data_IF_457255215252
#
_entry.id   IF_457255215252
#
_cell.length_a   1.000
_cell.length_b   1.000
_cell.length_c   1.000
_cell.angle_alpha   90.00
_cell.angle_beta   90.00
_cell.angle_gamma   90.00
#
_symmetry.space_group_name_H-M   'P 1'
#
loop_
_entity.id
_entity.type
_entity.pdbx_description
1 polymer ?
#
# COMPACT_ATOMS: atom_id res chain seq x y z
N UNK A 1 32.60 -4.55 -11.35
CA UNK A 1 32.27 -3.63 -12.81
C UNK A 1 30.76 -3.90 -13.26
N UNK A 2 31.01 -5.10 -13.95
CA UNK A 2 30.15 -5.82 -14.94
C UNK A 2 28.66 -5.96 -13.65
N UNK A 3 28.69 -6.49 -13.02
CA UNK A 3 27.71 -6.45 -11.40
C UNK A 3 26.97 -4.81 -11.40
N UNK A 4 27.99 -4.33 -11.08
CA UNK A 4 27.07 -2.64 -10.59
C UNK A 4 26.56 -2.37 -11.89
N UNK A 5 26.96 -2.16 -13.04
CA UNK A 5 26.05 -2.11 -14.66
C UNK A 5 24.57 -2.66 -14.52
N UNK A 6 24.72 -4.29 -14.31
CA UNK A 6 23.63 -4.81 -14.12
C UNK A 6 22.50 -4.05 -12.98
N UNK A 7 23.06 -4.01 -11.90
CA UNK A 7 22.62 -3.31 -10.48
C UNK A 7 21.89 -1.75 -10.93
N UNK A 8 22.47 -1.22 -12.09
CA UNK A 8 22.17 0.12 -11.97
C UNK A 8 21.07 -0.27 -13.03
N UNK A 9 21.39 -0.86 -14.38
CA UNK A 9 20.45 -0.85 -15.21
C UNK A 9 19.51 -1.81 -15.04
N UNK A 10 19.37 -2.61 -14.12
CA UNK A 10 18.15 -3.45 -13.40
C UNK A 10 17.09 -2.14 -12.23
N UNK A 11 17.93 -1.18 -11.60
CA UNK A 11 17.58 -0.02 -10.64
C UNK A 11 16.64 0.76 -11.63
N UNK A 12 17.19 1.12 -12.76
CA UNK A 12 16.63 1.99 -13.91
C UNK A 12 15.22 1.55 -14.06
N UNK A 13 15.30 0.35 -14.77
CA UNK A 13 14.50 -0.57 -15.42
C UNK A 13 12.97 -0.70 -14.61
N UNK A 14 13.19 -1.03 -12.95
CA UNK A 14 12.34 -1.00 -11.67
C UNK A 14 11.81 0.65 -11.53
N UNK A 15 12.83 1.59 -11.69
CA UNK A 15 12.25 2.61 -11.44
C UNK A 15 11.06 3.43 -12.41
N UNK A 16 11.70 3.02 -13.82
CA UNK A 16 10.93 2.89 -14.63
C UNK A 16 9.31 2.89 -15.03
N UNK A 17 9.61 0.86 -14.34
CA UNK A 17 7.96 0.51 -14.24
C UNK A 17 7.17 0.78 -12.82
N UNK A 18 7.79 0.90 -11.78
CA UNK A 18 7.02 1.74 -10.78
C UNK A 18 6.64 3.09 -11.41
N UNK A 19 6.77 3.96 -12.10
CA UNK A 19 6.39 5.46 -12.41
C UNK A 19 5.86 5.15 -13.46
N UNK A 20 5.79 4.11 -14.47
CA UNK A 20 4.73 3.69 -15.25
C UNK A 20 3.46 3.28 -15.00
N UNK A 21 3.39 2.41 -13.42
CA UNK A 21 2.55 2.10 -13.17
C UNK A 21 1.56 3.26 -12.23
N UNK A 22 2.38 4.02 -12.05
CA UNK A 22 1.81 5.35 -10.93
C UNK A 22 1.26 6.24 -12.09
N UNK A 23 2.18 6.42 -13.11
CA UNK A 23 1.21 7.55 -14.35
C UNK A 23 -0.33 6.58 -14.51
N UNK A 24 -0.03 5.19 -14.88
CA UNK A 24 -1.48 4.64 -15.39
C UNK A 24 -2.71 5.03 -14.16
N UNK A 25 -2.00 4.74 -13.41
CA UNK A 25 -2.97 5.42 -11.88
C UNK A 25 -3.44 6.81 -12.06
N UNK A 26 -2.77 7.69 -12.50
CA UNK A 26 -3.62 8.87 -12.77
C UNK A 26 -4.23 9.26 -14.07
N UNK A 27 -3.86 8.18 -15.31
CA UNK A 27 -4.58 8.64 -16.30
C UNK A 27 -5.77 7.57 -15.83
N UNK A 28 -6.04 6.35 -15.30
CA UNK A 28 -7.47 5.56 -14.98
C UNK A 28 -8.27 6.76 -14.10
N UNK A 29 -7.56 7.82 -13.34
CA UNK A 29 -8.12 8.76 -12.67
C UNK A 29 -9.02 9.84 -13.37
N UNK A 30 -8.55 10.08 -14.60
CA UNK A 30 -9.49 11.28 -15.98
C UNK A 30 -9.98 10.37 -16.91
N UNK A 31 -10.15 9.22 -16.66
CA UNK A 31 -11.87 8.81 -17.45
C UNK A 31 -13.10 9.23 -16.52
N UNK A 32 -14.26 9.65 -16.85
CA UNK A 32 -15.12 10.28 -15.81
C UNK A 32 -16.19 9.11 -15.58
N UNK A 33 -15.21 8.31 -14.82
CA UNK A 33 -16.23 7.46 -13.74
C UNK A 33 -17.47 7.70 -13.33
N UNK A 34 -18.53 7.08 -14.15
CA UNK A 34 -19.76 7.59 -13.26
C UNK A 34 -19.71 7.59 -12.21
N UNK A 35 -20.69 9.07 -11.73
CA UNK A 35 -19.82 9.82 -10.69
C UNK A 35 -20.82 8.90 -9.35
N UNK A 36 -19.62 8.56 -8.69
CA UNK A 36 -20.89 7.65 -7.33
C UNK A 36 -20.51 8.78 -6.08
N UNK A 37 -21.70 9.57 -5.68
CA UNK A 37 -21.96 10.60 -4.78
C UNK A 37 -20.99 11.12 -3.73
N UNK A 38 -20.05 10.80 -3.87
CA UNK A 38 -19.32 11.55 -2.16
C UNK A 38 -17.84 12.07 -1.96
N UNK A 39 -17.83 12.84 -2.42
CA UNK A 39 -16.57 13.55 -2.12
C UNK A 39 -17.37 15.30 -1.40
N UNK A 40 -16.92 15.34 -0.17
CA UNK A 40 -17.06 16.05 0.60
C UNK A 40 -18.22 16.10 2.26
N UNK A 41 -17.13 16.13 3.10
CA UNK A 41 -17.88 16.05 4.74
C UNK A 41 -17.38 14.75 5.22
N UNK A 42 -17.32 14.34 6.23
CA UNK A 42 -16.73 13.59 7.14
C UNK A 42 -17.30 12.11 6.90
N UNK A 43 -16.29 10.97 6.67
CA UNK A 43 -16.75 10.14 5.20
C UNK A 43 -17.25 9.14 6.19
N UNK A 44 -18.55 8.76 6.37
CA UNK A 44 -19.36 7.83 7.54
C UNK A 44 -17.95 5.95 6.80
N UNK A 45 -17.87 5.85 7.62
CA UNK A 45 -17.10 4.23 6.68
C UNK A 45 -18.02 3.64 6.32
N UNK A 46 -18.26 3.74 4.92
CA UNK A 46 -18.62 2.84 4.17
C UNK A 46 -18.11 1.67 4.10
N UNK A 47 -18.86 0.63 4.39
CA UNK A 47 -18.25 -1.20 4.93
C UNK A 47 -17.55 -1.38 3.37
N UNK A 48 -16.19 -0.52 3.57
CA UNK A 48 -15.04 -1.26 2.36
C UNK A 48 -15.51 -2.57 2.30
N UNK A 49 -15.72 -3.25 1.35
CA UNK A 49 -15.56 -4.83 1.28
C UNK A 49 -14.12 -5.03 1.44
N UNK A 50 -14.05 -4.83 2.65
CA UNK A 50 -12.80 -5.58 3.30
C UNK A 50 -12.46 -6.90 3.29
N UNK A 51 -11.87 -7.82 2.94
CA UNK A 51 -11.70 -9.70 3.25
C UNK A 51 -12.11 -9.50 4.48
N UNK A 52 -11.98 -10.87 5.12
CA UNK A 52 -11.77 -10.99 6.11
C UNK A 52 -10.72 -10.61 6.52
N UNK A 53 -9.25 -10.20 6.09
CA UNK A 53 -8.00 -10.17 5.74
C UNK A 53 -7.47 -8.69 6.27
N UNK A 54 -8.86 -7.92 5.85
CA UNK A 54 -8.60 -6.09 5.34
C UNK A 54 -9.60 -5.81 6.54
N UNK A 55 -10.06 -6.08 7.69
CA UNK A 55 -10.80 -5.58 8.56
C UNK A 55 -9.92 -5.20 9.32
N UNK A 56 -10.92 -3.80 10.15
CA UNK A 56 -9.18 -3.30 11.00
C UNK A 56 -8.94 -3.70 12.57
N UNK A 57 -9.69 -4.83 12.68
CA UNK A 57 -9.53 -5.62 13.76
C UNK A 57 -8.11 -6.56 13.88
N UNK A 58 -8.22 -7.27 12.62
CA UNK A 58 -6.97 -8.48 12.24
C UNK A 58 -5.53 -7.65 12.10
N UNK A 59 -6.11 -6.45 11.17
CA UNK A 59 -4.64 -5.38 11.00
C UNK A 59 -4.13 -4.75 12.93
N UNK A 60 -4.73 -4.47 13.81
CA UNK A 60 -4.77 -4.42 14.86
C UNK A 60 -3.94 -5.87 15.56
N UNK A 61 -4.68 -6.68 15.66
CA UNK A 61 -3.80 -8.08 15.56
C UNK A 61 -2.58 -8.38 15.87
N UNK A 62 -2.09 -8.01 14.55
CA UNK A 62 -1.20 -8.11 13.61
C UNK A 62 0.19 -7.31 14.27
N UNK A 63 -0.25 -6.14 14.44
CA UNK A 63 0.26 -4.51 15.05
C UNK A 63 0.56 -4.74 16.38
N UNK A 64 -0.17 -5.47 17.04
CA UNK A 64 0.44 -5.88 18.33
C UNK A 64 0.90 -7.35 18.66
N UNK A 65 0.83 -7.98 17.77
CA UNK A 65 1.70 -9.22 17.95
C UNK A 65 3.17 -9.08 17.35
N UNK A 66 3.53 -7.96 16.13
CA UNK A 66 4.55 -7.50 15.65
C UNK A 66 5.03 -6.98 17.08
N UNK A 67 4.49 -5.77 17.50
CA UNK A 67 4.94 -5.34 18.64
C UNK A 67 5.41 -6.00 20.10
N UNK A 68 5.09 -6.98 20.29
CA UNK A 68 5.00 -8.07 21.61
C UNK A 68 6.10 -9.08 20.80
N UNK A 69 6.53 -9.38 19.62
CA UNK A 69 7.64 -10.13 19.14
C UNK A 69 9.21 -8.87 18.98
N UNK A 70 8.79 -7.83 18.80
CA UNK A 70 9.97 -6.88 19.22
C UNK A 70 10.36 -6.35 20.63
N UNK A 71 9.23 -6.58 21.63
CA UNK A 71 9.55 -6.07 22.78
C UNK A 71 9.71 -7.58 23.37
N UNK A 72 10.97 -8.33 23.32
CA UNK A 72 11.57 -9.42 24.65
C UNK A 72 11.13 -8.86 25.60
N UNK A 73 10.20 -9.60 26.47
CA UNK A 73 10.02 -9.26 28.13
C UNK A 73 11.72 -9.19 28.49
N UNK A 74 12.41 -8.24 29.18
CA UNK A 74 13.73 -7.75 29.71
C UNK A 74 13.30 -9.30 30.65
N UNK A 75 13.66 -9.66 30.68
CA UNK A 75 14.35 -11.12 31.55
C UNK A 75 14.90 -10.73 32.85
N UNK A 76 14.25 -10.88 33.82
CA UNK A 76 15.12 -10.33 35.30
C UNK A 76 16.24 -11.97 35.58
#
# INVERSE_FOLDING_TARGET
MLFLILLLGAAVVAVLLVRALRSEQMVAERLPRPELPWAGGQKPERPRAAGPDDDPDFLRELDEKVRNQEDPPDRP
#
